data_IF_319508254428
#
_entry.id   IF_319508254428
#
_cell.length_a   1.000
_cell.length_b   1.000
_cell.length_c   1.000
_cell.angle_alpha   90.00
_cell.angle_beta   90.00
_cell.angle_gamma   90.00
#
_symmetry.space_group_name_H-M   'P 1'
#
loop_
_entity.id
_entity.type
_entity.pdbx_description
1 polymer ?
#
# COMPACT_ATOMS: atom_id res chain seq x y z
N UNK A 1 1.15 52.09 -69.85
CA UNK A 1 0.28 50.46 -68.87
C UNK A 1 1.71 50.01 -68.30
N UNK A 2 1.42 50.17 -66.94
CA UNK A 2 2.49 49.10 -66.17
C UNK A 2 1.48 48.58 -65.18
N UNK A 3 2.00 47.62 -65.39
CA UNK A 3 0.90 45.96 -64.49
C UNK A 3 2.24 46.26 -62.71
N UNK A 4 1.47 46.40 -61.80
CA UNK A 4 1.65 46.39 -60.54
C UNK A 4 2.01 44.58 -60.69
N UNK A 5 2.86 43.85 -59.66
CA UNK A 5 3.00 42.40 -59.30
C UNK A 5 3.00 42.81 -57.79
N UNK A 6 2.01 42.47 -57.21
CA UNK A 6 1.45 42.33 -55.56
C UNK A 6 2.22 41.13 -55.20
N UNK A 7 3.02 41.40 -54.25
CA UNK A 7 4.03 40.02 -53.47
C UNK A 7 3.24 40.01 -52.19
N UNK A 8 2.96 38.87 -52.48
CA UNK A 8 2.00 38.27 -51.30
C UNK A 8 3.48 37.81 -50.16
N UNK A 9 3.61 38.09 -48.82
CA UNK A 9 4.47 37.73 -48.05
C UNK A 9 3.73 36.73 -46.94
N UNK A 10 3.81 35.40 -47.20
CA UNK A 10 3.58 34.24 -46.61
C UNK A 10 4.04 34.50 -45.05
N UNK A 11 3.18 35.06 -43.71
CA UNK A 11 3.39 34.22 -42.71
C UNK A 11 3.21 33.00 -42.29
N UNK A 12 4.74 32.26 -41.97
CA UNK A 12 4.47 31.20 -41.77
C UNK A 12 4.33 31.02 -39.67
N UNK A 13 3.33 30.34 -39.49
CA UNK A 13 3.05 30.40 -38.11
C UNK A 13 4.30 29.59 -37.27
N UNK A 14 5.09 30.07 -36.42
CA UNK A 14 6.15 29.09 -35.81
C UNK A 14 5.36 28.82 -34.67
N UNK A 15 3.71 28.93 -34.13
CA UNK A 15 3.24 28.49 -32.94
C UNK A 15 2.71 27.17 -32.53
N UNK A 16 3.31 26.18 -33.76
CA UNK A 16 3.08 24.92 -33.72
C UNK A 16 4.55 23.86 -32.87
N UNK A 17 4.99 24.28 -33.35
CA UNK A 17 6.13 23.58 -32.55
C UNK A 17 6.44 23.56 -30.95
N UNK A 18 6.10 24.60 -30.51
CA UNK A 18 6.03 25.04 -29.09
C UNK A 18 5.13 24.26 -28.20
N UNK A 19 3.85 24.12 -28.91
CA UNK A 19 2.65 23.63 -28.16
C UNK A 19 3.29 21.53 -28.16
N UNK A 20 3.23 20.83 -29.01
CA UNK A 20 3.77 19.62 -29.54
C UNK A 20 5.02 19.52 -28.84
N UNK A 21 5.95 20.03 -28.13
CA UNK A 21 6.99 19.86 -27.19
C UNK A 21 6.48 20.10 -25.92
N UNK A 22 6.23 20.88 -25.36
CA UNK A 22 4.94 21.20 -24.11
C UNK A 22 4.15 19.66 -23.88
N UNK A 23 3.69 19.21 -24.78
CA UNK A 23 2.70 18.14 -24.24
C UNK A 23 3.22 17.04 -24.32
N UNK A 24 4.16 16.66 -24.65
CA UNK A 24 5.33 15.46 -24.97
C UNK A 24 6.30 15.68 -23.86
N UNK A 25 6.32 16.64 -23.05
CA UNK A 25 7.25 16.92 -21.92
C UNK A 25 5.94 16.86 -20.57
N UNK A 26 5.02 17.11 -21.06
CA UNK A 26 3.92 16.82 -19.34
C UNK A 26 3.63 14.97 -19.69
N UNK A 27 3.51 14.60 -20.78
CA UNK A 27 3.29 13.01 -20.76
C UNK A 27 4.42 12.15 -20.42
N UNK A 28 5.83 13.01 -20.84
CA UNK A 28 6.61 12.44 -20.56
C UNK A 28 6.92 12.28 -19.02
N UNK A 29 6.75 13.04 -18.29
CA UNK A 29 6.64 13.53 -16.86
C UNK A 29 5.71 13.07 -16.42
N UNK A 30 4.47 12.53 -16.75
CA UNK A 30 3.20 12.06 -15.99
C UNK A 30 3.54 10.54 -16.85
N UNK A 31 4.37 9.98 -17.53
CA UNK A 31 4.58 8.72 -17.87
C UNK A 31 5.97 8.05 -16.58
N UNK A 32 6.59 9.29 -16.36
CA UNK A 32 7.97 8.75 -15.13
C UNK A 32 7.53 8.59 -13.78
N UNK A 33 6.80 9.62 -13.45
CA UNK A 33 5.80 9.63 -12.44
C UNK A 33 4.70 8.35 -12.14
N UNK A 34 4.32 7.84 -13.58
CA UNK A 34 3.42 6.35 -12.95
C UNK A 34 4.39 5.37 -13.10
N UNK A 35 5.55 5.39 -13.80
CA UNK A 35 6.97 4.28 -13.21
C UNK A 35 7.38 4.20 -12.09
N UNK A 36 7.35 5.81 -11.86
CA UNK A 36 8.02 6.07 -9.95
C UNK A 36 7.06 5.55 -9.03
N UNK A 37 5.37 5.62 -9.21
CA UNK A 37 4.51 5.09 -8.34
C UNK A 37 3.95 3.49 -8.52
N UNK A 38 4.58 2.49 -9.17
CA UNK A 38 4.85 1.73 -9.69
C UNK A 38 5.72 0.54 -8.92
N UNK A 39 6.65 1.71 -8.99
CA UNK A 39 7.86 1.22 -8.27
C UNK A 39 7.70 0.69 -7.16
N UNK A 40 7.34 2.22 -6.20
CA UNK A 40 7.37 1.36 -4.97
C UNK A 40 6.60 -0.11 -4.73
N UNK A 41 5.26 -0.29 -5.16
CA UNK A 41 4.57 -1.38 -5.26
C UNK A 41 5.13 -2.66 -5.49
N UNK A 42 5.74 -2.96 -6.48
CA UNK A 42 7.02 -3.79 -6.90
C UNK A 42 7.59 -4.31 -5.82
N UNK A 43 8.69 -3.29 -5.30
CA UNK A 43 9.46 -3.52 -4.02
C UNK A 43 8.19 -4.02 -2.82
N UNK A 44 6.99 -3.00 -2.28
CA UNK A 44 6.60 -4.04 -1.36
C UNK A 44 6.04 -4.65 -1.84
N UNK A 45 5.56 -5.65 -2.30
CA UNK A 45 5.09 -6.95 -3.10
C UNK A 45 6.49 -7.92 -2.66
N UNK A 46 7.86 -7.62 -3.32
CA UNK A 46 8.97 -8.33 -3.59
C UNK A 46 9.26 -8.74 -1.81
N UNK A 47 9.03 -7.43 -1.13
CA UNK A 47 9.71 -7.63 0.41
C UNK A 47 8.78 -8.51 1.48
N UNK A 48 7.34 -8.16 0.39
CA UNK A 48 6.36 -9.48 1.16
C UNK A 48 6.18 -11.11 0.58
N UNK A 49 6.43 -10.82 -0.86
CA UNK A 49 6.74 -12.18 -1.18
C UNK A 49 8.07 -13.06 -0.55
N UNK A 50 8.94 -12.24 -0.51
CA UNK A 50 9.92 -12.56 0.52
C UNK A 50 9.85 -13.87 1.92
N UNK A 51 9.06 -13.00 2.63
CA UNK A 51 8.79 -13.96 3.95
C UNK A 51 7.97 -15.16 3.43
N UNK A 52 7.21 -15.63 2.08
CA UNK A 52 6.77 -16.92 2.24
C UNK A 52 7.93 -17.95 2.44
N UNK A 53 7.79 -19.38 2.86
CA UNK A 53 8.43 -20.24 3.41
C UNK A 53 9.78 -19.66 4.35
N UNK A 54 10.00 -17.87 4.91
CA UNK A 54 10.68 -17.90 5.99
C UNK A 54 10.08 -18.02 7.15
N UNK A 55 8.38 -16.82 6.88
CA UNK A 55 7.41 -16.33 8.04
C UNK A 55 6.47 -18.20 8.23
N UNK A 56 6.66 -19.15 8.60
CA UNK A 56 6.07 -20.29 8.71
C UNK A 56 5.00 -20.36 9.62
N UNK A 57 5.31 -20.01 11.19
CA UNK A 57 4.43 -20.42 12.34
C UNK A 57 3.49 -18.88 12.50
N UNK A 58 2.08 -19.45 12.77
CA UNK A 58 1.26 -18.41 13.35
C UNK A 58 1.51 -17.69 14.41
N UNK A 59 2.12 -16.78 15.21
CA UNK A 59 2.22 -16.42 16.63
C UNK A 59 1.34 -15.57 16.67
N UNK A 60 0.21 -15.11 17.30
CA UNK A 60 0.00 -14.39 17.91
C UNK A 60 0.16 -13.08 19.48
N UNK A 61 1.12 -14.39 19.96
CA UNK A 61 1.42 -14.10 21.71
C UNK A 61 1.89 -12.64 21.83
N UNK A 62 1.63 -12.35 22.97
CA UNK A 62 1.87 -11.07 23.59
C UNK A 62 3.96 -10.96 23.59
N UNK A 63 4.13 -10.25 23.15
CA UNK A 63 6.11 -10.05 23.64
C UNK A 63 6.74 -9.14 23.75
N UNK A 64 7.53 -8.55 24.66
CA UNK A 64 8.01 -7.16 24.94
C UNK A 64 9.18 -6.94 23.44
N UNK A 65 8.43 -6.34 23.07
CA UNK A 65 10.06 -6.07 21.41
C UNK A 65 10.72 -4.54 22.06
N UNK A 66 11.46 -4.59 20.84
CA UNK A 66 12.68 -3.49 21.32
C UNK A 66 11.80 -2.36 20.56
N UNK A 67 11.92 -1.00 20.53
CA UNK A 67 11.31 0.45 19.92
C UNK A 67 12.68 1.17 20.22
N UNK A 68 12.59 1.59 18.85
CA UNK A 68 11.68 1.44 17.31
C UNK A 68 12.73 0.11 17.15
N UNK A 69 11.94 -0.55 15.48
CA UNK A 69 12.15 -1.59 14.94
C UNK A 69 12.09 -3.26 15.22
N UNK A 70 11.12 -2.94 16.37
CA UNK A 70 11.26 -4.11 17.43
C UNK A 70 10.63 -5.21 16.40
N UNK A 71 10.90 -6.49 16.01
CA UNK A 71 9.93 -7.28 15.39
C UNK A 71 9.93 -8.75 16.68
N UNK A 72 9.08 -9.89 16.26
CA UNK A 72 8.94 -11.00 16.61
C UNK A 72 10.32 -11.82 15.69
N UNK A 73 10.69 -12.80 16.25
CA UNK A 73 11.73 -13.62 15.29
C UNK A 73 10.61 -13.90 13.37
N UNK A 74 11.78 -14.39 12.73
CA UNK A 74 11.16 -14.02 11.56
C UNK A 74 10.19 -15.39 11.05
N UNK A 75 10.58 -16.43 11.68
CA UNK A 75 9.96 -17.76 11.31
C UNK A 75 8.76 -17.53 11.83
N UNK A 76 8.13 -16.88 12.31
CA UNK A 76 6.92 -16.68 13.08
C UNK A 76 6.14 -15.51 13.08
N UNK A 77 4.93 -15.16 13.06
CA UNK A 77 4.45 -13.94 12.96
C UNK A 77 2.90 -14.13 12.94
N UNK A 78 2.07 -13.05 12.91
CA UNK A 78 0.67 -12.81 12.31
C UNK A 78 0.72 -12.04 10.63
N UNK A 79 -1.01 -11.88 10.14
CA UNK A 79 -0.95 -11.07 9.01
C UNK A 79 -0.51 -9.29 9.48
N UNK A 80 -0.44 -9.09 10.07
CA UNK A 80 -0.09 -7.38 10.13
C UNK A 80 1.73 -7.45 10.34
N UNK A 81 2.53 -8.24 10.53
CA UNK A 81 3.79 -9.07 10.78
C UNK A 81 4.52 -8.83 9.43
N UNK A 82 3.56 -9.21 8.58
CA UNK A 82 3.63 -9.39 6.95
C UNK A 82 3.41 -7.86 6.31
N UNK A 83 2.65 -7.24 7.07
CA UNK A 83 2.67 -5.80 5.95
C UNK A 83 4.01 -5.03 6.71
N UNK A 84 4.07 -4.98 8.01
CA UNK A 84 5.58 -4.42 8.70
C UNK A 84 6.49 -4.42 8.53
N UNK A 85 6.87 -5.93 8.41
CA UNK A 85 8.02 -6.03 7.44
C UNK A 85 8.19 -5.85 6.01
N UNK A 86 7.17 -6.15 5.12
CA UNK A 86 7.18 -5.53 3.94
C UNK A 86 7.67 -4.02 3.80
N UNK A 87 7.44 -3.13 4.27
CA UNK A 87 7.68 -1.66 4.85
C UNK A 87 9.05 -1.40 5.22
N UNK A 88 9.17 -1.92 5.58
CA UNK A 88 10.43 -1.96 6.82
C UNK A 88 11.46 -2.38 5.45
N UNK A 89 11.55 -3.96 5.32
CA UNK A 89 12.78 -4.41 4.07
C UNK A 89 12.60 -3.84 2.68
N UNK A 90 11.36 -2.93 2.38
CA UNK A 90 11.06 -2.45 1.25
C UNK A 90 11.76 -0.85 1.04
N UNK A 91 11.39 -0.11 2.66
CA UNK A 91 11.80 1.37 2.21
C UNK A 91 12.28 1.79 3.98
N UNK A 92 12.81 1.09 4.78
CA UNK A 92 13.03 1.23 6.28
C UNK A 92 12.28 1.82 6.97
N UNK A 93 11.14 1.48 6.66
CA UNK A 93 9.85 2.51 6.98
C UNK A 93 9.28 1.44 8.45
N UNK A 94 9.44 2.16 9.45
CA UNK A 94 9.34 1.39 11.09
C UNK A 94 7.35 1.72 11.12
N UNK A 95 6.69 0.54 11.07
CA UNK A 95 5.35 0.98 11.06
C UNK A 95 5.12 0.44 12.77
N UNK A 96 5.77 0.15 13.61
CA UNK A 96 5.76 0.33 14.75
C UNK A 96 5.88 1.88 15.78
N UNK A 97 7.06 2.20 15.00
CA UNK A 97 7.52 3.95 15.66
C UNK A 97 6.18 4.59 14.87
N UNK A 98 5.79 4.59 13.97
CA UNK A 98 4.71 5.52 13.53
C UNK A 98 3.31 5.38 13.93
N UNK A 99 2.93 3.71 13.94
CA UNK A 99 1.57 3.46 14.72
C UNK A 99 1.63 4.49 16.31
N UNK A 100 2.81 3.87 17.11
CA UNK A 100 2.95 4.56 18.40
C UNK A 100 2.43 5.56 18.33
N UNK A 101 3.37 6.96 17.60
CA UNK A 101 3.75 7.92 17.75
C UNK A 101 2.32 8.61 16.86
N UNK A 102 1.68 7.99 16.68
CA UNK A 102 0.22 8.97 16.27
C UNK A 102 -0.57 8.45 17.32
N UNK A 103 -0.29 7.24 17.64
CA UNK A 103 -1.75 6.77 18.99
C UNK A 103 -1.07 7.77 19.99
N UNK A 104 0.11 7.62 20.66
CA UNK A 104 0.30 8.99 21.40
C UNK A 104 -0.18 9.99 21.63
N UNK A 105 0.14 11.16 19.94
CA UNK A 105 -0.96 12.48 19.94
C UNK A 105 -2.04 12.03 19.89
N UNK A 106 -2.83 11.04 19.20
CA UNK A 106 -4.08 11.06 19.06
C UNK A 106 -5.00 9.64 19.52
N UNK A 107 -4.44 9.57 21.00
CA UNK A 107 -5.15 8.13 21.44
C UNK A 107 -6.63 7.75 21.40
N UNK A 108 -7.29 8.82 21.87
CA UNK A 108 -8.73 9.32 21.57
C UNK A 108 -9.45 8.57 20.27
N UNK A 109 -8.78 9.01 18.87
CA UNK A 109 -9.25 8.11 17.66
C UNK A 109 -9.10 7.11 17.65
N UNK A 110 -8.51 6.28 18.20
CA UNK A 110 -8.10 4.83 18.03
C UNK A 110 -9.10 4.01 18.60
N UNK A 111 -9.10 2.43 18.47
CA UNK A 111 -10.31 1.66 19.18
C UNK A 111 -10.09 1.33 20.41
N UNK A 112 -11.09 1.44 21.29
CA UNK A 112 -11.47 1.14 23.19
C UNK A 112 -11.16 -0.20 23.10
N UNK A 113 -11.61 -1.09 21.89
CA UNK A 113 -12.18 -2.42 22.49
C UNK A 113 -10.74 -3.07 23.34
N UNK A 114 -9.75 -2.87 23.97
CA UNK A 114 -8.43 -3.46 24.65
C UNK A 114 -8.34 -3.16 26.01
N UNK A 115 -9.29 -1.95 26.24
CA UNK A 115 -9.47 -0.85 27.56
C UNK A 115 -8.09 -0.94 27.86
N UNK A 116 -7.54 -0.33 27.32
CA UNK A 116 -6.08 0.55 27.25
C UNK A 116 -6.03 1.99 27.56
N UNK A 117 -5.54 2.56 28.34
CA UNK A 117 -5.24 3.52 29.42
C UNK A 117 -4.69 4.62 28.07
N UNK A 118 -3.66 3.89 27.43
CA UNK A 118 -2.54 4.50 26.73
C UNK A 118 -1.91 3.62 25.86
N UNK A 119 -1.35 4.21 24.80
CA UNK A 119 -0.48 2.87 23.68
C UNK A 119 0.75 2.65 24.33
N UNK A 120 0.15 1.39 23.90
CA UNK A 120 1.31 -0.15 24.06
C UNK A 120 1.98 -0.31 23.01
N UNK A 121 3.73 0.08 22.75
CA UNK A 121 4.39 -0.39 21.63
C UNK A 121 5.03 -1.49 21.26
N UNK A 122 4.48 -2.45 22.37
CA UNK A 122 5.08 -3.63 21.65
C UNK A 122 3.83 -4.31 20.95
N UNK A 123 2.53 -3.61 21.13
CA UNK A 123 1.01 -4.68 20.25
C UNK A 123 0.58 -3.66 19.55
N UNK A 124 0.71 -2.57 19.90
CA UNK A 124 -0.29 -1.50 18.93
C UNK A 124 -0.43 -1.68 17.32
N UNK A 125 0.92 -1.65 16.64
CA UNK A 125 1.20 -2.26 15.24
C UNK A 125 0.82 -2.99 15.07
N UNK A 126 0.62 -4.24 15.63
CA UNK A 126 0.42 -5.43 15.45
C UNK A 126 -1.09 -5.95 15.57
N UNK A 127 -1.99 -4.68 15.94
CA UNK A 127 -3.45 -4.63 15.72
C UNK A 127 -4.05 -4.27 14.39
N UNK A 128 -4.31 -4.99 13.61
CA UNK A 128 -5.52 -4.70 12.52
C UNK A 128 -6.14 -3.33 12.42
N UNK A 129 -6.94 -3.11 13.40
CA UNK A 129 -8.13 -1.96 13.74
C UNK A 129 -7.27 -0.71 13.84
N UNK A 130 -6.39 -0.93 14.69
CA UNK A 130 -5.30 0.25 15.02
C UNK A 130 -4.80 0.36 13.25
N UNK A 131 -3.93 -0.61 12.49
CA UNK A 131 -3.96 -0.38 11.13
C UNK A 131 -4.17 0.44 10.27
N UNK A 132 -5.81 0.08 10.32
CA UNK A 132 -6.92 0.97 9.76
C UNK A 132 -7.14 2.28 9.88
N UNK A 133 -6.93 2.14 11.58
CA UNK A 133 -7.00 3.80 11.59
C UNK A 133 -5.99 4.71 11.42
N UNK A 134 -4.80 4.08 11.64
CA UNK A 134 -3.20 5.19 11.11
C UNK A 134 -3.71 5.13 9.61
N UNK A 135 -3.82 4.06 8.52
CA UNK A 135 -4.23 4.06 7.47
C UNK A 135 -4.79 5.37 6.98
N UNK A 136 -5.90 5.39 7.60
CA UNK A 136 -7.17 6.42 7.70
C UNK A 136 -6.60 7.36 7.84
N UNK A 137 -5.87 7.68 8.80
CA UNK A 137 -5.03 9.25 9.46
C UNK A 137 -4.15 10.09 8.38
N UNK A 138 -3.48 8.18 7.70
CA UNK A 138 -2.71 9.27 6.79
C UNK A 138 -2.95 9.55 5.47
N UNK A 139 -4.50 9.16 5.29
CA UNK A 139 -5.06 9.72 3.81
C UNK A 139 -4.85 8.73 3.08
N UNK A 140 -4.39 7.20 3.53
CA UNK A 140 -4.28 6.42 2.48
C UNK A 140 -5.45 5.30 2.31
N UNK A 141 -7.00 5.44 2.85
CA UNK A 141 -8.04 5.26 2.18
C UNK A 141 -8.40 5.53 1.17
N UNK A 142 -9.35 4.31 0.78
CA UNK A 142 -9.49 4.27 -0.29
C UNK A 142 -10.95 3.61 -0.67
N UNK A 143 -12.07 3.53 -1.56
CA UNK A 143 -13.37 3.56 -2.22
C UNK A 143 -12.93 1.77 -1.69
N UNK A 144 -14.04 1.45 -0.58
CA UNK A 144 -14.47 0.07 -1.12
C UNK A 144 -15.21 -0.18 -2.80
N UNK A 145 -14.46 -1.84 -3.26
CA UNK A 145 -15.22 -2.05 -4.38
C UNK A 145 -15.04 -3.61 -4.46
N UNK A 146 -15.98 -3.77 -4.88
CA UNK A 146 -16.40 -5.68 -5.06
C UNK A 146 -15.93 -5.77 -6.25
N UNK A 147 -15.05 -4.96 -7.22
CA UNK A 147 -14.74 -5.65 -8.56
C UNK A 147 -13.23 -5.60 -8.15
N UNK A 148 -12.56 -6.73 -9.14
CA UNK A 148 -10.92 -6.89 -8.91
C UNK A 148 -10.51 -5.34 -9.55
N UNK A 149 -10.68 -4.96 -10.59
CA UNK A 149 -9.96 -3.64 -11.10
C UNK A 149 -9.72 -2.22 -10.25
N UNK A 150 -11.02 -2.49 -9.15
CA UNK A 150 -10.73 -1.52 -8.27
C UNK A 150 -9.63 -1.64 -7.13
N UNK A 151 -8.72 -2.58 -7.64
CA UNK A 151 -7.25 -2.75 -6.51
C UNK A 151 -5.98 -2.86 -7.44
N UNK A 152 -5.11 -2.14 -6.77
CA UNK A 152 -4.03 -2.31 -7.52
C UNK A 152 -2.92 -2.94 -6.74
N UNK A 153 -1.97 -3.46 -7.25
CA UNK A 153 -0.59 -4.24 -6.90
C UNK A 153 -0.14 -3.20 -5.47
N UNK A 154 0.17 -3.62 -4.80
CA UNK A 154 0.49 -2.72 -2.96
C UNK A 154 -0.60 -2.29 -2.57
N UNK A 155 -1.89 -2.47 -2.89
CA UNK A 155 -3.17 -2.05 -1.98
C UNK A 155 -2.92 -2.75 -0.78
N UNK A 156 -3.25 -2.20 0.64
CA UNK A 156 -3.92 -3.24 1.42
C UNK A 156 -5.18 -3.49 1.53
N UNK A 157 -5.65 -4.57 2.27
CA UNK A 157 -7.22 -4.50 2.74
C UNK A 157 -7.44 -5.54 3.83
N UNK A 158 -7.97 -4.81 4.24
CA UNK A 158 -8.72 -5.55 5.74
C UNK A 158 -9.88 -6.33 5.67
N UNK A 159 -10.08 -7.60 6.13
CA UNK A 159 -11.47 -8.51 6.31
C UNK A 159 -11.56 -8.59 7.61
N UNK A 160 -13.13 -9.71 7.61
CA UNK A 160 -13.91 -9.59 8.52
C UNK A 160 -13.01 -11.63 8.56
N UNK A 161 -12.97 -12.50 9.24
CA UNK A 161 -12.94 -13.66 9.15
C UNK A 161 -13.50 -14.35 9.67
N UNK A 162 -14.02 -15.99 10.03
CA UNK A 162 -14.77 -16.27 10.38
C UNK A 162 -14.38 -15.64 12.02
N UNK A 163 -15.67 -15.86 12.91
CA UNK A 163 -15.63 -15.60 14.53
C UNK A 163 -14.82 -13.59 14.57
N UNK A 164 -15.26 -13.45 13.57
CA UNK A 164 -15.26 -11.58 13.59
C UNK A 164 -13.66 -11.04 13.70
N UNK A 165 -12.88 -12.04 13.42
CA UNK A 165 -11.05 -11.84 13.55
C UNK A 165 -10.96 -11.19 12.50
N UNK A 166 -10.22 -9.75 13.33
CA UNK A 166 -9.73 -8.82 11.78
C UNK A 166 -8.25 -9.85 11.17
N UNK A 167 -8.16 -8.96 9.86
CA UNK A 167 -6.97 -9.74 8.82
C UNK A 167 -6.62 -8.82 8.44
N UNK A 168 -5.33 -8.99 8.02
CA UNK A 168 -4.92 -7.86 6.39
C UNK A 168 -4.03 -8.96 5.41
N UNK A 169 -4.21 -8.01 4.72
CA UNK A 169 -2.85 -9.00 3.68
C UNK A 169 -2.71 -7.50 2.12
N UNK A 170 -1.52 -7.74 1.89
CA UNK A 170 -1.04 -6.84 0.95
C UNK A 170 -1.92 -7.45 -0.92
N UNK A 171 -1.72 -7.07 -1.61
CA UNK A 171 -2.56 -7.37 -2.74
C UNK A 171 -1.36 -7.03 -3.76
N UNK A 172 -1.58 -8.36 -4.82
CA UNK A 172 -0.11 -8.62 -5.32
C UNK A 172 -0.52 -8.07 -7.09
N UNK A 173 0.73 -8.15 -7.85
CA UNK A 173 0.63 -7.81 -9.25
C UNK A 173 0.31 -9.23 -9.62
N UNK A 174 -0.03 -10.33 -9.27
CA UNK A 174 0.25 -11.52 -9.74
C UNK A 174 -1.73 -11.98 -10.01
N UNK A 175 -1.90 -12.74 -10.60
CA UNK A 175 -3.65 -12.78 -10.86
C UNK A 175 -3.76 -13.92 -10.64
N UNK A 176 -5.42 -14.57 -10.55
CA UNK A 176 -5.63 -15.79 -10.00
C UNK A 176 -5.97 -16.57 -11.06
N UNK A 177 -6.73 -17.80 -11.10
CA UNK A 177 -6.84 -18.49 -12.35
C UNK A 177 -7.64 -18.24 -13.19
N UNK A 178 -8.37 -17.60 -13.07
CA UNK A 178 -9.14 -16.70 -13.81
C UNK A 178 -9.00 -15.23 -14.47
N UNK A 179 -7.66 -15.17 -14.11
CA UNK A 179 -6.80 -14.29 -14.81
C UNK A 179 -7.36 -12.57 -14.62
N UNK A 180 -7.92 -12.59 -13.44
CA UNK A 180 -8.94 -11.46 -13.30
C UNK A 180 -8.23 -10.89 -11.97
N UNK A 181 -8.48 -11.40 -10.72
CA UNK A 181 -8.85 -11.68 -9.79
C UNK A 181 -7.36 -11.31 -9.01
N UNK A 182 -6.65 -10.43 -8.43
CA UNK A 182 -5.66 -10.21 -7.76
C UNK A 182 -5.45 -11.15 -6.80
N UNK A 183 -4.51 -12.09 -6.45
CA UNK A 183 -3.66 -12.85 -5.45
C UNK A 183 -3.37 -11.54 -4.12
N UNK A 184 -3.32 -12.23 -3.37
CA UNK A 184 -3.06 -11.34 -1.93
C UNK A 184 -1.95 -12.33 -1.33
N UNK A 185 -0.87 -11.30 -0.32
CA UNK A 185 -0.30 -12.04 0.51
C UNK A 185 -0.52 -11.94 2.00
N UNK A 186 -0.21 -12.76 2.33
CA UNK A 186 -0.85 -12.55 4.23
C UNK A 186 -0.57 -13.97 4.65
N UNK A 187 -0.83 -13.94 5.95
CA UNK A 187 -0.47 -14.65 7.10
C UNK A 187 -1.58 -15.10 7.61
N UNK A 188 -2.70 -16.16 7.64
CA UNK A 188 -4.48 -16.28 7.99
C UNK A 188 -3.99 -18.07 8.65
N UNK A 189 -2.80 -17.99 9.27
CA UNK A 189 -2.44 -19.36 10.34
C UNK A 189 -1.46 -20.14 9.62
N UNK A 190 -1.36 -20.40 8.25
CA UNK A 190 -0.22 -21.33 7.96
C UNK A 190 1.13 -20.85 7.66
N UNK A 191 1.39 -19.83 8.02
CA UNK A 191 2.74 -19.15 7.68
C UNK A 191 2.24 -17.73 6.46
N UNK A 192 3.55 -17.10 6.12
CA UNK A 192 2.94 -16.54 4.83
C UNK A 192 2.80 -16.84 3.36
N UNK A 193 1.80 -16.69 3.10
CA UNK A 193 1.49 -16.98 1.72
C UNK A 193 0.86 -16.38 0.61
N UNK A 194 0.78 -16.66 -0.68
CA UNK A 194 0.20 -15.95 -1.72
C UNK A 194 -0.61 -16.47 -2.31
N UNK A 195 -2.25 -16.44 -1.84
CA UNK A 195 -3.11 -17.23 -2.28
C UNK A 195 -4.46 -16.37 -3.14
N UNK A 196 -5.85 -16.95 -3.73
CA UNK A 196 -6.87 -16.05 -3.38
C UNK A 196 -7.70 -16.49 -2.70
N UNK A 197 -7.68 -14.93 -1.92
CA UNK A 197 -8.26 -14.46 -0.95
C UNK A 197 -8.92 -13.50 -0.93
N UNK A 198 -8.59 -12.56 -2.02
CA UNK A 198 -9.04 -11.05 -2.26
C UNK A 198 -10.50 -10.86 -1.53
N UNK A 199 -11.51 -12.03 -2.25
CA UNK A 199 -12.77 -11.84 -2.02
C UNK A 199 -13.46 -12.90 -1.27
N UNK A 200 -12.29 -13.62 -0.36
CA UNK A 200 -13.32 -14.61 0.00
C UNK A 200 -14.33 -14.31 1.51
N UNK A 201 -13.58 -13.30 2.33
CA UNK A 201 -14.02 -12.47 3.26
C UNK A 201 -14.49 -11.28 3.24
N UNK A 202 -15.63 -10.68 4.13
CA UNK A 202 -16.09 -9.17 4.20
C UNK A 202 -14.74 -8.34 4.43
N UNK A 203 -14.38 -7.11 3.28
CA UNK A 203 -13.99 -6.41 3.53
C UNK A 203 -14.42 -5.07 4.65
N UNK A 204 -13.41 -4.59 5.80
CA UNK A 204 -13.81 -3.34 6.50
C UNK A 204 -12.67 -2.38 6.01
N UNK A 205 -11.88 -2.27 4.81
CA UNK A 205 -10.85 -1.37 4.77
C UNK A 205 -10.23 -1.90 2.78
N UNK A 206 -9.65 -0.44 2.57
CA UNK A 206 -9.06 -0.56 1.55
C UNK A 206 -8.25 0.50 1.58
N UNK A 207 -6.86 0.07 1.50
CA UNK A 207 -5.93 1.46 1.59
C UNK A 207 -4.49 1.19 0.77
N UNK A 208 -3.68 2.58 0.26
CA UNK A 208 -2.82 2.99 -0.62
C UNK A 208 -2.01 3.42 0.37
N UNK A 209 -1.01 3.28 1.00
CA UNK A 209 0.03 3.76 1.16
C UNK A 209 1.72 4.18 0.76
N UNK A 210 1.56 4.75 0.01
CA UNK A 210 3.41 4.38 -0.72
C UNK A 210 3.78 5.58 -0.02
N UNK A 211 5.52 4.98 0.15
CA UNK A 211 6.29 5.76 0.82
C UNK A 211 6.52 6.96 0.51
N UNK A 212 7.11 8.00 1.48
CA UNK A 212 6.94 9.40 1.09
C UNK A 212 8.20 9.81 0.20
N UNK A 213 7.75 11.05 -0.74
CA UNK A 213 8.75 10.86 -1.75
C UNK A 213 10.13 11.47 -1.02
N UNK A 214 11.64 10.54 -1.94
CA UNK A 214 12.63 10.96 -1.39
C UNK A 214 13.09 12.25 -1.37
#
# INVERSE_FOLDING_TARGET
>A
MQTRRAVMAGFLSVGGIAAVTALASIRALSQEQRLSADDWAVRLIAAAESQIGETVIYDPSYVGLDYPDGDVPRDRGVCTDVVIRAYRDAFGIDLQKLVHEDMARHFADYPKIWGLARPDRNIDHRRVPNLERYFARAGAARDASSDPAGFRPGDMVTQRLPGNLPHIAIVSHRLAGDGITPLVIHNIGAGTRMENRLFDFPHTGHFRLPPPAA
#
